data_IF_640251833137
#
_entry.id   IF_640251833137
#
_cell.length_a   1.000
_cell.length_b   1.000
_cell.length_c   1.000
_cell.angle_alpha   90.00
_cell.angle_beta   90.00
_cell.angle_gamma   90.00
#
_symmetry.space_group_name_H-M   'P 1'
#
loop_
_entity.id
_entity.type
_entity.pdbx_description
1 polymer ?
#
# COMPACT_ATOMS: atom_id res chain seq x y z
N UNK A 1 3.47 -45.49 3.67
CA UNK A 1 2.49 -44.87 2.87
C UNK A 1 4.02 -42.96 2.82
N UNK A 2 4.24 -43.04 1.80
CA UNK A 2 4.97 -41.80 1.60
C UNK A 2 4.39 -40.40 1.21
N UNK A 3 3.86 -39.89 1.79
CA UNK A 3 3.55 -38.38 1.59
C UNK A 3 4.25 -37.60 0.86
N UNK A 4 4.37 -37.47 -0.34
CA UNK A 4 4.78 -37.01 -1.52
C UNK A 4 4.72 -35.46 -1.04
N UNK A 5 5.96 -34.40 -0.45
CA UNK A 5 6.24 -33.13 -0.30
C UNK A 5 5.88 -32.57 -1.61
N UNK A 6 5.19 -31.95 -2.31
CA UNK A 6 4.65 -30.69 -3.10
C UNK A 6 5.92 -29.72 -3.31
N UNK A 7 6.83 -30.11 -3.87
CA UNK A 7 7.84 -29.36 -4.50
C UNK A 7 7.23 -27.96 -5.28
N UNK A 8 6.44 -26.94 -4.64
CA UNK A 8 5.87 -25.55 -4.88
C UNK A 8 7.09 -24.74 -5.21
N UNK A 9 7.40 -24.84 -7.03
CA UNK A 9 8.76 -23.61 -7.16
C UNK A 9 7.93 -22.21 -6.68
N UNK A 10 9.04 -20.77 -6.32
CA UNK A 10 8.52 -20.33 -5.46
C UNK A 10 8.25 -19.28 -6.29
N UNK A 11 7.07 -18.80 -6.42
CA UNK A 11 6.52 -18.03 -7.55
C UNK A 11 6.56 -16.51 -7.60
N UNK A 12 7.60 -15.63 -8.05
CA UNK A 12 7.85 -14.04 -7.66
C UNK A 12 6.27 -13.59 -7.84
N UNK A 13 5.73 -12.57 -7.26
CA UNK A 13 4.23 -12.69 -7.57
C UNK A 13 4.03 -11.51 -8.39
N UNK A 14 3.05 -11.87 -9.83
CA UNK A 14 2.91 -10.69 -10.84
C UNK A 14 1.67 -9.80 -10.79
N UNK A 15 1.92 -8.61 -11.11
CA UNK A 15 1.12 -7.69 -10.97
C UNK A 15 -0.33 -7.83 -12.41
N UNK A 16 -1.24 -7.80 -11.72
CA UNK A 16 -2.16 -8.20 -12.78
C UNK A 16 -3.01 -7.01 -13.10
N UNK A 17 -2.98 -6.81 -14.82
CA UNK A 17 -4.02 -5.66 -15.10
C UNK A 17 -5.27 -5.97 -14.86
N UNK A 18 -6.10 -5.48 -14.73
CA UNK A 18 -5.88 -4.17 -13.99
C UNK A 18 -5.65 -4.02 -12.17
N UNK A 19 -4.55 -3.66 -12.30
CA UNK A 19 -4.15 -3.25 -10.91
C UNK A 19 -4.30 -1.90 -10.80
N UNK A 20 -5.02 -1.52 -9.42
CA UNK A 20 -5.00 -0.48 -8.82
C UNK A 20 -3.94 0.00 -7.39
N UNK A 21 -3.31 1.35 -7.65
CA UNK A 21 -2.22 1.48 -6.56
C UNK A 21 -2.74 2.75 -6.08
N UNK A 22 -3.08 2.52 -4.70
CA UNK A 22 -3.36 3.65 -3.88
C UNK A 22 -2.24 3.51 -2.43
N UNK A 23 -1.89 5.33 -2.62
CA UNK A 23 -0.68 5.75 -1.64
C UNK A 23 -1.41 6.83 -1.00
N UNK A 24 -0.92 7.27 0.41
CA UNK A 24 -1.18 8.15 1.33
C UNK A 24 -2.66 8.60 1.30
N UNK A 25 -3.78 8.16 1.71
CA UNK A 25 -4.77 8.15 1.37
C UNK A 25 -5.39 8.87 3.08
N UNK A 26 -4.45 8.69 3.89
CA UNK A 26 -4.97 9.39 5.33
C UNK A 26 -5.99 9.67 6.03
N UNK A 27 -7.31 7.81 5.64
CA UNK A 27 -8.42 8.15 5.91
C UNK A 27 -8.32 8.27 7.74
N UNK A 28 -9.73 9.24 8.31
CA UNK A 28 -9.66 9.00 9.39
C UNK A 28 -11.46 8.55 9.52
N UNK A 29 -11.50 7.75 10.68
CA UNK A 29 -12.92 7.55 10.79
C UNK A 29 -13.58 8.57 11.65
N UNK A 30 -14.75 8.92 10.83
CA UNK A 30 -15.50 9.23 11.14
C UNK A 30 -16.99 8.97 12.37
N UNK A 31 -17.07 9.42 13.66
CA UNK A 31 -17.63 8.63 14.51
C UNK A 31 -19.35 8.11 13.82
N UNK A 32 -19.49 9.08 12.92
CA UNK A 32 -21.06 8.56 12.87
C UNK A 32 -21.49 8.02 11.12
N UNK A 33 -20.24 7.13 10.54
CA UNK A 33 -20.82 6.94 9.56
C UNK A 33 -21.10 5.36 9.40
N UNK A 34 -22.32 4.94 9.08
CA UNK A 34 -22.61 3.42 9.07
C UNK A 34 -22.58 2.88 8.29
N UNK A 35 -21.26 1.77 8.06
CA UNK A 35 -21.35 1.29 6.89
C UNK A 35 -22.31 0.13 6.52
N UNK A 36 -23.67 0.39 6.01
CA UNK A 36 -24.39 -0.23 5.41
C UNK A 36 -24.61 -0.65 4.42
N UNK A 37 -23.75 -2.31 4.10
CA UNK A 37 -23.94 -2.72 2.62
C UNK A 37 -25.09 -3.09 2.49
N UNK A 38 -25.97 -1.98 1.65
CA UNK A 38 -27.41 -2.06 0.96
C UNK A 38 -27.11 -3.34 0.03
N UNK A 39 -27.21 -4.30 -0.23
CA UNK A 39 -27.51 -5.45 -1.11
C UNK A 39 -28.23 -5.51 -1.56
N UNK A 40 -29.34 -4.22 -1.44
CA UNK A 40 -30.78 -4.19 -2.66
C UNK A 40 -30.32 -2.56 -3.70
N UNK A 41 -29.20 -2.24 -3.12
CA UNK A 41 -28.67 -1.16 -4.26
C UNK A 41 -28.08 -1.73 -5.18
N UNK A 42 -27.23 -3.05 -4.95
CA UNK A 42 -25.99 -4.02 -5.65
C UNK A 42 -27.36 -4.36 -6.73
N UNK A 43 -28.63 -4.84 -6.89
CA UNK A 43 -29.72 -5.33 -7.80
C UNK A 43 -30.03 -4.01 -8.52
N UNK A 44 -30.64 -3.28 -8.47
CA UNK A 44 -31.35 -1.90 -8.69
C UNK A 44 -30.05 -0.70 -9.17
N UNK A 45 -29.42 -1.17 -9.39
CA UNK A 45 -28.10 0.21 -9.78
C UNK A 45 -27.92 -0.57 -11.56
N UNK A 46 -28.88 -1.75 -12.22
CA UNK A 46 -28.50 -1.99 -13.58
C UNK A 46 -28.86 -1.30 -14.55
N UNK A 47 -30.08 0.29 -14.26
CA UNK A 47 -30.54 0.69 -14.98
C UNK A 47 -30.50 2.61 -14.96
N UNK A 48 -29.52 2.67 -14.15
CA UNK A 48 -28.97 4.13 -14.99
C UNK A 48 -27.60 3.98 -14.91
N UNK A 49 -27.69 4.56 -15.86
CA UNK A 49 -25.80 4.82 -16.53
C UNK A 49 -24.89 6.12 -15.35
N UNK A 50 -24.53 5.56 -14.35
CA UNK A 50 -23.64 6.17 -13.10
C UNK A 50 -22.77 6.54 -14.55
N UNK A 51 -21.93 8.09 -14.73
CA UNK A 51 -20.91 8.32 -14.97
C UNK A 51 -19.52 7.41 -14.25
N UNK A 52 -18.73 7.19 -14.80
CA UNK A 52 -17.66 6.28 -13.70
C UNK A 52 -17.00 7.58 -13.05
N UNK A 53 -16.41 6.59 -11.65
CA UNK A 53 -16.47 8.20 -10.82
C UNK A 53 -14.83 8.67 -10.98
N UNK A 54 -14.06 8.87 -12.17
CA UNK A 54 -12.69 8.43 -12.41
C UNK A 54 -12.83 9.61 -13.67
N UNK A 55 -11.70 10.74 -13.36
CA UNK A 55 -11.46 11.55 -14.75
C UNK A 55 -11.27 10.60 -16.17
N UNK A 56 -11.12 9.99 -15.89
CA UNK A 56 -10.65 9.06 -17.37
C UNK A 56 -11.30 7.80 -17.06
N UNK A 57 -11.70 7.04 -18.42
CA UNK A 57 -12.23 5.36 -18.24
C UNK A 57 -11.26 4.49 -17.78
N UNK A 58 -11.29 3.61 -17.58
CA UNK A 58 -10.08 1.87 -16.79
C UNK A 58 -8.89 2.02 -17.90
N UNK A 59 -8.80 3.16 -19.01
CA UNK A 59 -7.68 3.33 -20.14
C UNK A 59 -6.16 3.41 -19.33
N UNK A 60 -5.49 2.35 -19.66
CA UNK A 60 -4.54 2.18 -19.22
C UNK A 60 -3.50 3.82 -19.52
N UNK A 61 -2.84 3.93 -18.43
CA UNK A 61 -1.53 5.19 -18.38
C UNK A 61 -0.08 4.42 -19.11
N UNK A 62 -1.07 5.21 -20.10
CA UNK A 62 0.65 5.42 -20.63
C UNK A 62 1.48 5.99 -20.24
N UNK A 63 2.85 6.21 -20.45
CA UNK A 63 4.10 6.97 -20.07
C UNK A 63 3.59 8.69 -19.89
N UNK A 64 2.96 8.94 -20.60
CA UNK A 64 2.62 10.51 -20.82
C UNK A 64 1.59 10.89 -20.29
N UNK A 65 0.58 9.97 -19.48
CA UNK A 65 -0.90 10.27 -19.35
C UNK A 65 -0.82 10.48 -17.92
N UNK A 66 -1.34 11.23 -17.03
CA UNK A 66 -1.40 11.59 -15.70
C UNK A 66 -2.46 10.44 -15.01
N UNK A 67 -1.54 10.21 -14.11
CA UNK A 67 -2.50 9.63 -12.92
C UNK A 67 -3.84 9.51 -12.36
N UNK A 68 -4.50 8.66 -13.09
CA UNK A 68 -6.63 9.28 -12.88
C UNK A 68 -6.46 9.59 -11.48
N UNK A 69 -7.79 11.10 -11.41
CA UNK A 69 -8.04 11.52 -10.10
C UNK A 69 -9.33 10.56 -10.31
N UNK A 70 -9.30 10.61 -8.85
CA UNK A 70 -10.97 10.09 -8.12
C UNK A 70 -11.95 11.19 -7.90
N UNK A 71 -12.70 11.61 -8.61
CA UNK A 71 -14.00 12.87 -8.62
C UNK A 71 -15.17 12.27 -8.00
N UNK A 72 -15.25 11.51 -7.19
CA UNK A 72 -16.37 10.84 -6.81
C UNK A 72 -16.92 11.37 -5.40
N UNK A 73 -18.09 11.06 -4.91
CA UNK A 73 -18.24 11.62 -3.53
C UNK A 73 -17.54 10.65 -2.42
N UNK A 74 -18.07 11.26 -1.12
CA UNK A 74 -17.00 10.24 0.22
C UNK A 74 -15.62 10.27 0.01
N UNK A 75 -14.66 10.85 -0.99
CA UNK A 75 -13.61 10.53 -0.66
C UNK A 75 -13.11 9.02 -0.52
N UNK A 76 -11.83 8.74 0.37
CA UNK A 76 -10.74 7.06 -0.10
C UNK A 76 -12.61 6.46 0.40
N UNK A 77 -13.33 6.21 0.96
CA UNK A 77 -14.06 5.38 1.65
C UNK A 77 -15.33 5.27 -0.19
N UNK A 78 -15.13 5.94 -0.74
CA UNK A 78 -16.18 6.10 -1.61
C UNK A 78 -15.25 5.77 -3.20
N UNK A 79 -14.43 6.04 -3.34
CA UNK A 79 -13.37 4.87 -3.78
C UNK A 79 -13.17 3.48 -3.94
N UNK A 80 -13.00 2.93 -2.31
CA UNK A 80 -12.89 1.76 -1.98
C UNK A 80 -14.45 1.25 -2.55
N UNK A 81 -15.57 1.87 -2.39
CA UNK A 81 -17.02 1.26 -2.51
C UNK A 81 -17.28 1.44 -4.39
N UNK A 82 -16.49 2.33 -5.18
CA UNK A 82 -16.89 1.57 -6.62
C UNK A 82 -15.74 0.71 -6.83
N UNK A 83 -14.17 0.68 -6.36
CA UNK A 83 -14.26 -1.02 -6.52
C UNK A 83 -14.99 -1.92 -6.16
N UNK A 84 -15.47 -2.03 -5.01
CA UNK A 84 -16.31 -3.57 -4.77
C UNK A 84 -17.55 -3.23 -5.97
N UNK A 85 -18.16 -2.38 -6.64
CA UNK A 85 -18.71 -2.12 -7.74
C UNK A 85 -17.97 -2.43 -9.07
N UNK A 86 -16.89 -1.88 -9.30
CA UNK A 86 -16.09 -2.52 -10.40
C UNK A 86 -14.94 -3.01 -10.15
N UNK A 87 -14.79 -4.26 -9.48
CA UNK A 87 -13.55 -4.75 -8.94
C UNK A 87 -11.98 -4.72 -9.73
N UNK A 88 -11.05 -4.12 -9.30
CA UNK A 88 -9.64 -4.99 -10.44
C UNK A 88 -9.63 -5.67 -10.04
N UNK A 89 -8.61 -6.35 -10.79
CA UNK A 89 -7.96 -7.76 -10.92
C UNK A 89 -7.00 -7.50 -9.57
N UNK A 90 -6.48 -6.79 -8.93
CA UNK A 90 -5.53 -6.52 -7.40
C UNK A 90 -5.70 -5.11 -7.39
N UNK A 91 -5.49 -4.77 -5.74
CA UNK A 91 -5.54 -3.51 -5.31
C UNK A 91 -4.32 -3.92 -4.37
N UNK A 92 -3.46 -2.78 -4.48
CA UNK A 92 -2.01 -2.16 -3.81
C UNK A 92 -2.56 -0.83 -3.12
N UNK A 93 -2.58 -1.11 -2.13
CA UNK A 93 -2.46 -0.06 -0.66
C UNK A 93 -1.06 0.24 -0.40
N UNK A 94 -0.03 1.32 -0.53
CA UNK A 94 1.31 1.34 -0.55
C UNK A 94 1.19 2.19 0.41
N UNK A 95 1.10 2.23 1.62
CA UNK A 95 1.25 2.47 2.92
C UNK A 95 0.32 4.03 3.05
N UNK A 96 0.74 4.38 4.47
CA UNK A 96 -0.38 5.71 5.21
C UNK A 96 -1.93 5.73 4.43
N UNK A 97 -2.42 4.55 4.62
CA UNK A 97 -3.61 4.31 3.73
C UNK A 97 -4.59 4.92 5.08
N UNK A 98 -4.54 4.43 6.18
CA UNK A 98 -5.15 6.00 7.54
C UNK A 98 -3.90 6.23 8.21
N UNK A 99 -4.51 7.58 8.31
CA UNK A 99 -4.10 8.69 9.37
C UNK A 99 -2.87 8.41 10.83
N UNK A 100 -3.53 6.87 11.24
CA UNK A 100 -3.56 7.12 12.21
C UNK A 100 -3.72 5.33 12.58
N UNK A 101 -3.30 4.30 12.02
CA UNK A 101 -3.65 3.03 12.43
C UNK A 101 -3.00 2.21 13.08
N UNK A 102 -3.34 1.78 13.99
CA UNK A 102 -2.23 0.67 15.09
C UNK A 102 -2.82 -0.47 15.77
N UNK A 103 -3.54 -1.21 14.88
CA UNK A 103 -4.54 -2.08 15.18
C UNK A 103 -4.48 -2.80 16.30
N UNK A 104 -2.97 -3.02 16.81
CA UNK A 104 -2.55 -3.65 18.12
C UNK A 104 -3.43 -2.98 19.43
N UNK A 105 -3.35 -1.78 19.32
CA UNK A 105 -4.32 -0.89 20.51
C UNK A 105 -5.79 -1.00 19.86
N UNK A 106 -6.61 -1.68 21.00
CA UNK A 106 -8.26 -2.20 20.96
C UNK A 106 -9.08 -1.08 20.40
N UNK A 107 -8.53 0.27 20.92
CA UNK A 107 -9.69 1.08 20.53
C UNK A 107 -9.37 1.48 19.26
N UNK A 108 -7.92 1.83 18.92
CA UNK A 108 -7.92 2.22 17.74
C UNK A 108 -8.50 1.08 16.00
N UNK A 109 -7.97 -0.11 16.66
CA UNK A 109 -9.22 -1.20 16.06
C UNK A 109 -10.26 -1.19 16.07
N UNK A 110 -11.32 -0.30 17.35
CA UNK A 110 -12.83 -0.14 17.07
C UNK A 110 -13.40 0.68 16.18
N UNK A 111 -12.53 1.87 17.09
CA UNK A 111 -12.88 2.90 15.42
C UNK A 111 -12.49 2.66 14.22
N UNK A 112 -11.76 1.86 13.74
CA UNK A 112 -11.23 1.61 12.25
C UNK A 112 -12.86 0.43 11.68
N UNK A 113 -13.26 -0.02 12.57
CA UNK A 113 -13.99 -1.21 12.25
C UNK A 113 -14.98 -1.18 10.78
N UNK A 114 -15.56 0.10 10.47
CA UNK A 114 -16.17 -0.29 9.04
C UNK A 114 -14.79 0.31 7.98
N UNK A 115 -13.81 1.00 8.23
CA UNK A 115 -12.53 0.61 7.17
C UNK A 115 -11.86 -1.04 6.80
N UNK A 116 -12.14 -2.15 8.10
CA UNK A 116 -11.75 -3.11 8.14
C UNK A 116 -12.69 -3.54 7.54
N UNK A 117 -14.18 -3.82 7.94
CA UNK A 117 -15.11 -4.33 6.93
C UNK A 117 -14.64 -4.20 5.55
N UNK A 118 -14.79 -2.85 5.32
CA UNK A 118 -14.82 -2.70 3.48
C UNK A 118 -13.42 -3.29 3.08
N UNK A 119 -12.19 -2.75 3.70
CA UNK A 119 -11.29 -4.11 3.10
C UNK A 119 -11.32 -5.47 3.21
N UNK A 120 -11.94 -6.20 4.35
CA UNK A 120 -12.60 -7.22 4.30
C UNK A 120 -13.33 -7.62 2.89
N UNK A 121 -14.81 -6.74 2.87
CA UNK A 121 -15.66 -7.25 1.50
C UNK A 121 -14.27 -7.08 0.18
N UNK A 122 -13.52 -6.43 0.10
CA UNK A 122 -12.62 -6.08 -1.35
C UNK A 122 -12.23 -7.20 -1.54
N UNK A 123 -11.19 -7.82 -0.02
CA UNK A 123 -10.49 -8.65 -0.29
C UNK A 123 -11.31 -10.26 -0.91
N UNK A 124 -12.39 -10.53 -0.42
CA UNK A 124 -13.54 -11.09 -1.70
C UNK A 124 -13.50 -11.51 -2.95
N UNK A 125 -13.45 -10.34 -3.49
CA UNK A 125 -13.44 -10.41 -4.98
C UNK A 125 -12.23 -9.67 -5.39
N UNK A 126 -11.20 -8.80 -5.04
CA UNK A 126 -10.12 -8.22 -5.15
C UNK A 126 -8.64 -9.01 -4.58
N UNK A 127 -7.66 -8.78 -5.48
CA UNK A 127 -6.34 -9.68 -4.35
C UNK A 127 -5.84 -8.32 -4.02
N UNK A 128 -5.92 -8.00 -2.33
CA UNK A 128 -5.21 -7.22 -1.52
C UNK A 128 -4.19 -7.38 -1.25
N UNK A 129 -3.19 -6.27 -1.61
CA UNK A 129 -1.98 -5.93 -0.93
C UNK A 129 -2.00 -4.66 -0.17
N UNK A 130 -1.68 -5.49 1.04
CA UNK A 130 -1.42 -3.92 2.02
C UNK A 130 0.12 -3.75 2.70
N UNK A 131 0.86 -2.65 1.46
CA UNK A 131 2.23 -2.46 2.46
C UNK A 131 2.05 -1.18 3.68
N UNK A 132 2.30 -1.66 5.04
CA UNK A 132 2.19 -0.85 5.87
C UNK A 132 3.00 0.17 5.83
N UNK A 133 2.59 1.79 6.22
CA UNK A 133 3.75 3.28 6.21
C UNK A 133 4.14 3.17 7.61
N UNK A 134 3.83 4.29 7.52
CA UNK A 134 4.72 4.94 9.25
C UNK A 134 3.09 5.59 10.76
N UNK A 135 2.63 5.68 9.57
CA UNK A 135 1.25 5.90 10.20
C UNK A 135 0.40 4.49 10.16
N UNK A 136 0.37 3.51 9.56
CA UNK A 136 -0.60 2.13 9.30
C UNK A 136 0.52 1.35 9.56
N UNK A 137 0.55 0.64 10.60
CA UNK A 137 1.66 -0.49 11.42
C UNK A 137 1.50 -1.29 12.42
N UNK A 138 2.10 -2.49 12.21
CA UNK A 138 1.04 -3.56 13.79
C UNK A 138 -0.22 -3.96 12.93
N UNK A 139 -0.11 -4.51 11.65
CA UNK A 139 -1.44 -4.95 10.64
C UNK A 139 -1.56 -6.47 11.40
N UNK A 140 -2.51 -6.94 11.56
CA UNK A 140 -2.65 -8.54 12.01
C UNK A 140 -3.73 -8.71 10.71
N UNK A 141 -3.48 -10.24 10.51
CA UNK A 141 -4.12 -10.93 9.32
C UNK A 141 -5.28 -11.54 10.07
N UNK A 142 -5.44 -11.64 11.80
CA UNK A 142 -6.84 -11.74 12.23
C UNK A 142 -7.77 -10.87 11.99
N UNK A 143 -7.37 -9.39 11.41
CA UNK A 143 -8.29 -8.97 11.32
C UNK A 143 -8.59 -8.16 9.80
N UNK A 144 -7.46 -8.83 8.95
CA UNK A 144 -7.71 -8.80 7.51
C UNK A 144 -7.30 -10.22 6.99
N UNK A 145 -7.65 -11.33 7.16
CA UNK A 145 -7.39 -12.34 6.86
C UNK A 145 -7.30 -12.74 5.70
N UNK A 146 -7.99 -12.13 4.39
CA UNK A 146 -7.90 -12.55 3.00
C UNK A 146 -6.59 -11.41 2.62
N UNK A 147 -5.94 -10.20 3.04
CA UNK A 147 -5.67 -9.19 2.76
C UNK A 147 -4.17 -9.90 2.75
N UNK A 148 -3.21 -9.54 1.96
CA UNK A 148 -1.78 -9.93 1.86
C UNK A 148 -0.79 -8.90 2.82
N UNK A 149 -0.69 -8.84 3.58
CA UNK A 149 -0.05 -7.34 4.38
C UNK A 149 1.76 -7.46 4.29
N UNK A 150 2.10 -6.49 3.67
CA UNK A 150 3.72 -6.61 4.12
C UNK A 150 4.17 -5.41 4.92
N UNK A 151 4.41 -6.17 5.54
CA UNK A 151 4.91 -5.65 7.40
C UNK A 151 6.45 -4.61 6.40
N UNK A 152 6.89 -3.35 7.29
CA UNK A 152 7.82 -2.42 6.81
C UNK A 152 8.65 -3.09 6.55
N UNK A 153 9.32 -4.55 7.18
CA UNK A 153 10.54 -5.60 7.57
C UNK A 153 10.85 -5.96 6.13
N UNK A 154 9.55 -6.57 5.59
CA UNK A 154 9.16 -7.47 4.19
C UNK A 154 9.18 -6.22 3.17
N UNK A 155 9.58 -5.01 2.97
CA UNK A 155 9.47 -3.92 2.19
C UNK A 155 11.21 -3.57 2.22
N UNK A 156 11.40 -3.45 0.49
CA UNK A 156 10.85 -3.48 -0.33
C UNK A 156 10.53 -5.34 -1.20
N UNK A 157 9.45 -5.26 -1.33
CA UNK A 157 8.71 -6.63 -1.45
C UNK A 157 9.03 -6.53 -3.23
N UNK A 158 9.01 -7.56 -3.66
CA UNK A 158 9.56 -8.20 -5.06
C UNK A 158 8.16 -8.27 -5.78
N UNK A 159 7.84 -7.64 -7.19
CA UNK A 159 7.02 -8.58 -7.94
C UNK A 159 7.41 -8.20 -9.46
N UNK A 160 6.74 -9.05 -9.92
CA UNK A 160 7.16 -8.84 -11.85
C UNK A 160 5.81 -8.39 -12.39
N UNK A 161 5.65 -7.59 -13.47
CA UNK A 161 5.16 -6.79 -14.03
C UNK A 161 5.52 -6.76 -15.73
N UNK A 162 4.80 -7.20 -16.68
CA UNK A 162 5.22 -7.19 -17.96
C UNK A 162 6.62 -8.19 -18.18
N UNK A 163 6.82 -9.21 -17.76
CA UNK A 163 8.16 -9.73 -17.36
C UNK A 163 9.46 -9.01 -16.67
N UNK A 164 9.48 -8.06 -16.08
CA UNK A 164 10.12 -7.03 -15.73
C UNK A 164 10.03 -7.11 -14.12
N UNK A 165 11.02 -7.31 -13.15
CA UNK A 165 10.99 -7.14 -11.60
C UNK A 165 10.73 -5.58 -11.32
N UNK A 166 10.06 -5.47 -10.59
CA UNK A 166 10.07 -4.04 -9.68
C UNK A 166 9.73 -4.57 -7.53
N UNK A 167 10.41 -3.34 -7.56
CA UNK A 167 10.98 -2.85 -5.87
C UNK A 167 9.57 -2.68 -5.23
N UNK A 168 8.71 -2.92 -5.00
CA UNK A 168 7.39 -2.15 -4.36
C UNK A 168 7.70 -1.86 -2.75
N UNK A 169 7.43 -1.02 -2.14
CA UNK A 169 7.39 -0.44 -1.33
C UNK A 169 6.39 1.16 -0.78
N UNK A 170 6.56 1.10 0.97
CA UNK A 170 5.37 2.53 0.89
C UNK A 170 6.64 3.69 0.61
N UNK A 171 8.05 3.28 0.52
CA UNK A 171 9.29 4.14 0.91
C UNK A 171 10.02 5.19 2.00
N UNK A 172 9.45 4.88 2.76
CA UNK A 172 9.61 5.44 4.20
C UNK A 172 11.27 4.77 4.43
N UNK A 173 11.28 3.72 3.90
CA UNK A 173 12.64 2.86 3.39
C UNK A 173 14.17 3.93 3.21
N UNK A 174 15.21 3.79 3.68
CA UNK A 174 16.22 4.72 3.58
C UNK A 174 16.31 6.38 3.47
N UNK A 175 15.42 6.67 3.79
CA UNK A 175 15.47 8.11 5.12
C UNK A 175 16.60 8.76 5.95
N UNK A 176 16.93 7.83 6.72
CA UNK A 176 18.03 8.09 7.71
C UNK A 176 18.43 7.04 8.59
N UNK A 177 19.81 6.68 9.27
CA UNK A 177 19.50 5.77 9.96
C UNK A 177 18.79 6.19 11.74
N UNK A 178 18.60 6.91 11.86
CA UNK A 178 18.03 7.73 12.72
C UNK A 178 16.20 7.28 12.78
N UNK A 179 15.51 7.95 11.44
CA UNK A 179 14.39 7.46 11.40
C UNK A 179 14.49 6.01 11.58
N UNK A 180 15.54 5.55 10.83
CA UNK A 180 15.33 3.60 10.98
C UNK A 180 14.93 3.30 12.51
N UNK A 181 15.74 3.94 13.15
CA UNK A 181 16.04 3.31 14.96
C UNK A 181 14.90 3.91 15.43
N UNK A 182 14.21 4.82 15.36
CA UNK A 182 13.17 5.08 15.52
C UNK A 182 11.85 4.76 15.51
N UNK A 183 11.83 4.27 14.20
CA UNK A 183 10.60 3.27 13.68
C UNK A 183 10.24 2.08 13.62
N UNK A 184 11.48 1.48 13.95
CA UNK A 184 11.63 0.13 14.46
C UNK A 184 11.64 -0.11 15.86
N UNK A 185 12.22 1.01 17.29
CA UNK A 185 11.54 0.83 18.12
C UNK A 185 10.44 1.42 18.23
N UNK A 186 9.56 2.40 17.37
CA UNK A 186 8.31 1.99 18.00
C UNK A 186 7.39 1.26 17.23
N UNK A 187 7.55 0.04 16.39
CA UNK A 187 7.32 -0.96 15.62
C UNK A 187 7.33 -2.28 16.53
N UNK A 188 8.71 -2.16 17.50
CA UNK A 188 8.69 -3.28 18.33
C UNK A 188 7.98 -4.04 19.24
N UNK A 189 7.22 -5.71 18.74
CA UNK A 189 6.61 -5.94 19.68
C UNK A 189 5.95 -5.30 21.00
N UNK A 190 7.65 -5.27 22.09
CA UNK A 190 7.29 -4.74 22.91
C UNK A 190 6.78 -3.44 23.15
N UNK A 191 7.24 -2.43 22.27
CA UNK A 191 6.44 -1.51 22.52
C UNK A 191 5.28 -1.41 22.33
N UNK A 192 4.45 -2.16 21.44
CA UNK A 192 2.90 -2.18 20.94
C UNK A 192 2.63 -2.69 22.21
N UNK A 193 2.85 -3.74 22.71
CA UNK A 193 2.53 -4.52 24.17
C UNK A 193 2.33 -3.24 25.08
N UNK A 194 3.33 -2.36 25.50
CA UNK A 194 3.35 -1.21 26.60
C UNK A 194 2.32 -0.25 25.67
N UNK A 195 2.37 0.52 25.02
CA UNK A 195 1.66 1.26 24.28
C UNK A 195 -0.37 0.55 24.21
N UNK A 196 -0.20 -0.71 23.93
CA UNK A 196 -1.87 -1.57 24.27
C UNK A 196 -2.11 -1.49 25.59
N UNK A 197 -0.91 -1.30 26.54
CA UNK A 197 -1.34 -1.61 28.15
C UNK A 197 -1.85 -0.35 28.40
N UNK A 198 -0.80 0.79 28.44
CA UNK A 198 -1.60 2.20 28.58
C UNK A 198 -2.60 2.61 28.01
N UNK A 199 -2.89 2.59 27.00
CA UNK A 199 -4.02 2.89 26.13
C UNK A 199 -5.51 1.83 26.62
N UNK A 200 -5.18 0.89 27.28
CA UNK A 200 -6.64 0.42 28.02
C UNK A 200 -6.53 0.71 29.66
N UNK A 201 -5.48 1.23 29.86
CA UNK A 201 -5.83 1.86 31.19
C UNK A 201 -6.24 3.04 31.04
N UNK A 202 -6.07 3.90 30.06
CA UNK A 202 -6.58 5.24 29.90
C UNK A 202 -7.28 5.39 29.23
N UNK A 203 -8.21 4.31 28.87
CA UNK A 203 -9.58 4.21 28.28
C UNK A 203 -9.27 5.23 26.99
N UNK A 204 -8.68 4.98 26.02
CA UNK A 204 -8.38 5.32 24.63
C UNK A 204 -7.82 6.85 24.42
N UNK A 205 -7.71 7.36 26.16
CA UNK A 205 -6.80 9.29 25.97
C UNK A 205 -5.40 8.57 25.16
N UNK A 206 -4.59 8.23 25.48
CA UNK A 206 -3.57 8.10 24.09
C UNK A 206 -3.63 8.20 23.04
N UNK A 207 -4.64 7.24 22.36
CA UNK A 207 -5.09 7.32 21.49
C UNK A 207 -5.48 8.70 20.72
N UNK A 208 -6.26 8.77 21.27
CA UNK A 208 -6.69 10.57 21.45
C UNK A 208 -5.84 11.54 21.37
N UNK A 209 -4.62 11.58 22.16
CA UNK A 209 -3.21 12.00 22.57
C UNK A 209 -2.18 11.85 21.11
N UNK A 210 -2.67 10.76 20.74
CA UNK A 210 -1.20 10.68 19.90
C UNK A 210 -2.15 11.37 18.08
N UNK A 211 -3.16 10.84 18.25
CA UNK A 211 -4.16 11.30 16.76
C UNK A 211 -4.02 13.12 17.37
N UNK A 212 -4.15 13.39 17.61
CA UNK A 212 -3.96 15.07 17.98
C UNK A 212 -2.11 15.39 17.37
N UNK A 213 -1.26 14.95 17.80
CA UNK A 213 -0.18 15.12 17.56
C UNK A 213 -0.14 14.88 16.08
N UNK A 214 -0.44 13.72 15.63
CA UNK A 214 -0.65 13.35 14.60
C UNK A 214 -1.26 14.69 13.38
N UNK A 215 -2.90 15.00 13.80
CA UNK A 215 -3.21 15.90 13.33
C UNK A 215 -2.43 17.53 13.37
N UNK A 216 -1.72 17.57 14.29
CA UNK A 216 -1.20 18.85 14.07
C UNK A 216 0.16 19.01 12.99
N UNK A 217 0.33 17.92 12.50
CA UNK A 217 0.99 17.88 11.38
C UNK A 217 0.94 18.42 9.91
N UNK A 218 1.30 19.42 9.54
CA UNK A 218 0.54 19.52 8.02
C UNK A 218 1.38 18.25 6.80
N UNK A 219 0.54 17.62 6.29
CA UNK A 219 1.08 16.70 5.44
C UNK A 219 1.55 17.72 3.77
N UNK A 220 2.62 17.39 3.90
CA UNK A 220 3.49 18.17 3.05
C UNK A 220 3.29 17.52 1.16
N UNK A 221 3.15 18.40 0.26
CA UNK A 221 3.60 17.99 -0.90
C UNK A 221 4.60 18.03 -1.40
N UNK A 222 5.91 17.44 -2.37
CA UNK A 222 6.60 17.99 -2.30
C UNK A 222 6.53 18.39 -3.83
N UNK A 223 7.13 19.72 -3.93
CA UNK A 223 7.12 19.97 -5.78
C UNK A 223 8.49 19.89 -6.27
N UNK A 224 8.42 19.04 -6.89
CA UNK A 224 10.04 19.20 -7.70
C UNK A 224 9.59 19.77 -9.12
N UNK A 225 10.64 20.17 -9.55
CA UNK A 225 11.11 20.70 -11.05
C UNK A 225 11.24 19.34 -11.57
N UNK A 226 11.42 19.03 -13.03
CA UNK A 226 12.08 18.14 -13.66
C UNK A 226 13.93 17.26 -13.66
N UNK A 227 14.00 18.39 -13.16
CA UNK A 227 15.47 18.05 -12.88
C UNK A 227 15.76 17.55 -11.68
N UNK A 228 15.54 18.21 -10.92
CA UNK A 228 15.62 17.72 -9.49
C UNK A 228 14.44 16.49 -9.17
N UNK A 229 13.82 15.84 -9.70
CA UNK A 229 12.78 14.90 -9.68
C UNK A 229 13.85 13.74 -10.29
N UNK A 230 14.54 14.08 -11.27
CA UNK A 230 15.42 13.26 -11.88
C UNK A 230 16.18 12.87 -10.82
N UNK A 231 17.15 13.65 -10.44
CA UNK A 231 17.93 13.60 -9.40
C UNK A 231 17.66 12.64 -7.92
N UNK A 232 16.58 13.10 -7.83
CA UNK A 232 15.54 12.45 -6.48
C UNK A 232 15.37 10.95 -6.76
N UNK A 233 14.92 10.72 -7.98
CA UNK A 233 14.52 9.15 -8.75
C UNK A 233 15.98 8.29 -8.91
N UNK A 234 17.12 8.90 -9.12
CA UNK A 234 18.00 8.58 -9.38
C UNK A 234 18.61 7.90 -8.50
N UNK A 235 18.91 8.76 -7.22
CA UNK A 235 19.30 8.37 -5.72
C UNK A 235 18.23 7.06 -5.20
N UNK A 236 16.84 7.46 -5.20
CA UNK A 236 15.79 6.85 -4.28
C UNK A 236 16.60 5.14 -5.59
N UNK A 237 16.10 5.34 -6.51
CA UNK A 237 16.27 3.70 -7.54
C UNK A 237 17.92 2.84 -7.49
N UNK A 238 19.01 3.79 -6.83
CA UNK A 238 20.45 3.51 -6.64
C UNK A 238 20.26 2.83 -4.77
N UNK A 239 19.19 3.53 -4.58
CA UNK A 239 19.38 2.59 -2.77
C UNK A 239 18.04 1.70 -2.94
N UNK A 240 17.09 1.24 -3.76
CA UNK A 240 16.83 0.36 -3.85
C UNK A 240 17.64 -0.98 -4.37
N UNK A 241 18.03 -0.64 -5.68
CA UNK A 241 19.00 -1.43 -6.06
C UNK A 241 19.68 -1.79 -4.94
N UNK A 242 20.64 -0.94 -4.66
CA UNK A 242 21.79 -1.68 -3.59
C UNK A 242 21.22 -2.77 -2.77
N UNK A 243 19.99 -2.39 -1.72
CA UNK A 243 19.29 -3.17 -0.77
C UNK A 243 18.93 -4.41 -1.85
N UNK A 244 18.65 -4.46 -3.01
CA UNK A 244 18.25 -5.37 -3.58
C UNK A 244 19.56 -6.69 -4.04
N UNK A 245 20.47 -6.12 -4.17
CA UNK A 245 21.92 -7.02 -4.18
C UNK A 245 22.26 -7.32 -3.26
N UNK A 246 22.28 -6.68 -1.90
CA UNK A 246 23.13 -6.70 -0.75
C UNK A 246 22.19 -7.32 -0.10
N UNK A 247 20.76 -7.76 -0.40
CA UNK A 247 20.12 -8.96 0.70
C UNK A 247 19.22 -10.14 -0.59
N UNK A 248 19.90 -10.06 -1.86
CA UNK A 248 19.85 -11.01 -3.17
C UNK A 248 19.53 -12.34 -2.79
N UNK A 249 19.92 -13.07 -1.49
CA UNK A 249 19.79 -13.90 -1.01
C UNK A 249 18.87 -14.26 -0.21
N UNK A 250 18.29 -13.41 -0.23
CA UNK A 250 16.86 -13.50 1.15
C UNK A 250 15.49 -12.96 0.07
N UNK A 251 16.07 -12.27 -0.82
CA UNK A 251 14.69 -11.70 -1.90
C UNK A 251 14.83 -12.56 -2.83
N UNK A 252 15.31 -13.70 -3.33
CA UNK A 252 15.55 -14.69 -4.47
C UNK A 252 15.60 -15.95 -3.65
N UNK A 253 15.90 -16.44 -2.85
CA UNK A 253 15.79 -17.25 -1.62
C UNK A 253 15.91 -18.39 -2.50
N UNK A 254 16.61 -19.70 -2.61
CA UNK A 254 17.16 -20.99 -2.88
C UNK A 254 16.08 -21.82 -3.60
N UNK A 255 14.95 -21.73 -2.70
CA UNK A 255 13.28 -21.84 -3.20
C UNK A 255 12.52 -21.27 -4.94
N UNK A 256 13.19 -20.24 -4.94
CA UNK A 256 12.73 -19.73 -6.04
C UNK A 256 13.59 -19.80 -7.57
N UNK A 257 14.62 -20.80 -7.50
CA UNK A 257 15.74 -21.23 -8.72
C UNK A 257 15.03 -22.06 -9.91
N UNK A 258 13.28 -22.36 -9.85
CA UNK A 258 12.76 -23.17 -10.61
C UNK A 258 12.69 -22.36 -12.63
N UNK A 259 12.96 -20.86 -12.39
CA UNK A 259 13.27 -19.90 -12.94
C UNK A 259 14.11 -18.80 -13.13
N UNK A 260 15.77 -19.85 -13.31
CA UNK A 260 16.53 -19.14 -13.84
C UNK A 260 16.37 -19.17 -15.43
N UNK A 261 16.40 -17.99 -16.08
CA UNK A 261 16.83 -18.20 -17.72
C UNK A 261 18.47 -18.29 -17.42
N UNK A 262 18.32 -19.38 -18.07
CA UNK A 262 20.02 -20.30 -18.20
C UNK A 262 20.92 -18.87 -18.61
N UNK A 263 21.84 -17.99 -17.40
CA UNK A 263 22.93 -17.61 -17.43
C UNK A 263 22.81 -16.01 -16.23
N UNK A 264 21.68 -15.45 -16.08
CA UNK A 264 21.48 -14.41 -15.72
C UNK A 264 21.87 -13.83 -14.11
N UNK A 265 22.99 -13.33 -13.83
CA UNK A 265 23.51 -12.73 -12.24
C UNK A 265 22.28 -11.77 -12.05
N UNK A 266 22.17 -11.84 -10.68
CA UNK A 266 21.03 -10.35 -10.53
C UNK A 266 21.73 -9.00 -10.40
N UNK A 267 23.00 -8.88 -10.76
CA UNK A 267 23.44 -7.93 -11.35
C UNK A 267 22.97 -7.28 -12.88
N UNK A 268 22.44 -8.27 -13.53
CA UNK A 268 21.90 -7.64 -14.60
C UNK A 268 20.37 -7.44 -14.75
N UNK A 269 19.58 -7.61 -13.46
CA UNK A 269 18.27 -7.19 -13.34
C UNK A 269 17.84 -5.64 -13.36
N UNK A 270 17.03 -5.03 -14.42
CA UNK A 270 17.27 -3.60 -14.56
C UNK A 270 15.90 -3.53 -13.67
N UNK A 271 15.79 -3.01 -12.14
CA UNK A 271 14.61 -3.29 -11.37
C UNK A 271 13.99 -2.00 -11.60
N UNK A 272 12.47 -2.26 -11.67
CA UNK A 272 11.95 -1.41 -11.78
C UNK A 272 11.56 -0.83 -9.93
N UNK A 273 10.63 0.78 -9.87
CA UNK A 273 10.50 0.51 -8.56
C UNK A 273 9.09 1.45 -8.26
N UNK A 274 8.07 0.72 -7.33
CA UNK A 274 7.03 1.80 -7.22
C UNK A 274 7.25 2.24 -5.81
N UNK A 275 6.79 3.44 -5.09
CA UNK A 275 6.80 3.70 -3.76
C UNK A 275 6.19 5.26 -3.66
N UNK A 276 5.49 5.32 -2.78
CA UNK A 276 4.10 5.75 -1.90
C UNK A 276 4.58 6.83 -1.36
N UNK A 277 5.56 7.58 -0.68
CA UNK A 277 5.87 8.30 0.64
C UNK A 277 6.14 9.53 0.47
N UNK A 278 6.24 10.05 -1.04
CA UNK A 278 6.68 11.17 -1.07
C UNK A 278 5.71 12.39 -1.77
N UNK A 279 4.75 11.71 -2.36
CA UNK A 279 3.36 12.66 -2.42
C UNK A 279 4.05 13.41 -4.21
N UNK A 280 4.14 12.95 -4.78
CA UNK A 280 5.21 13.37 -5.90
C UNK A 280 4.08 13.00 -7.17
N UNK A 281 3.55 11.76 -7.65
CA UNK A 281 2.79 11.67 -8.48
C UNK A 281 3.44 11.62 -9.65
N UNK A 282 4.82 11.35 -9.92
CA UNK A 282 5.81 11.59 -11.32
C UNK A 282 6.16 10.25 -11.54
N UNK A 283 6.49 9.87 -12.96
CA UNK A 283 7.40 8.82 -13.40
C UNK A 283 8.68 9.01 -14.24
N UNK A 284 9.44 8.43 -13.93
CA UNK A 284 11.11 8.46 -14.16
C UNK A 284 11.44 7.05 -14.89
N UNK A 285 11.47 6.92 -16.15
CA UNK A 285 12.16 5.17 -16.76
C UNK A 285 11.25 4.12 -16.20
N UNK A 286 11.84 3.13 -15.47
CA UNK A 286 10.82 2.04 -14.49
C UNK A 286 10.58 2.81 -13.09
N UNK A 287 11.01 3.81 -12.22
CA UNK A 287 10.51 4.62 -11.50
C UNK A 287 9.25 5.29 -11.35
N UNK A 288 8.22 4.79 -10.30
CA UNK A 288 7.04 5.35 -10.48
C UNK A 288 6.72 6.07 -8.92
N UNK A 289 6.88 6.98 -8.53
CA UNK A 289 6.83 7.68 -7.42
C UNK A 289 4.66 8.14 -7.67
N UNK A 290 4.39 7.40 -6.65
CA UNK A 290 2.61 7.66 -6.55
C UNK A 290 2.48 8.94 -5.91
N UNK A 291 1.20 9.05 -6.67
CA UNK A 291 0.56 10.25 -6.31
C UNK A 291 0.13 10.24 -4.39
N UNK A 292 -0.37 11.45 -4.07
CA UNK A 292 -0.95 11.43 -2.62
C UNK A 292 -2.79 11.38 -2.77
N UNK A 293 -2.72 10.57 -2.28
CA UNK A 293 -4.59 10.30 -2.75
C UNK A 293 -5.41 11.17 -1.58
N UNK A 294 -4.83 11.47 -0.48
CA UNK A 294 -4.69 12.80 0.19
C UNK A 294 -5.38 14.16 -0.24
N UNK A 295 -4.28 14.49 -0.75
CA UNK A 295 -3.85 15.76 -1.43
C UNK A 295 -4.52 16.10 -2.94
N UNK A 296 -4.24 14.76 -3.67
CA UNK A 296 -4.31 14.80 -5.34
C UNK A 296 -5.85 14.54 -5.58
N UNK A 297 -6.22 13.15 -4.87
CA UNK A 297 -6.85 12.30 -4.83
C UNK A 297 -6.46 11.45 -6.50
N UNK A 298 -5.24 11.38 -6.68
CA UNK A 298 -4.40 10.46 -7.65
C UNK A 298 -4.36 8.82 -7.29
N UNK A 299 -4.43 7.99 -8.12
CA UNK A 299 -3.79 6.78 -7.84
C UNK A 299 -3.40 6.54 -9.24
N UNK A 300 -2.64 5.16 -9.24
CA UNK A 300 -1.87 4.28 -10.39
C UNK A 300 -2.89 3.29 -10.57
N UNK A 301 -2.86 3.02 -12.45
CA UNK A 301 -3.85 1.84 -12.62
C UNK A 301 -2.53 0.86 -13.91
N UNK A 302 -2.32 -0.03 -13.81
CA UNK A 302 -1.81 -0.78 -14.18
C UNK A 302 -2.44 -1.95 -14.85
#
# INVERSE_FOLDING_TARGET
MAIALDSSSLHIPEILSPAVFIADAHYIPEPSYTFTLDSSKLESSQNTRAEAPLESKWEFLDSSSPYPRYIGENGFTGLLQSLLLKPPAQLFLMGDIAHLFIPHITHNATIHREFIALLNALSHCVEVFYFEGNHDFGLDSRLLPRVKIYPRKLQPAIFTYQNQPFLLSHGDCFITKGYECYITALSAPFTLSVLKLIDTLSLGYIHSYAQSLVNAKHIKSLAFNEDDFRDFASKRIAAYKHYAYSNAHDLLSPQNQAHKPYGQTLEEFDFGVIEGHFHIGKRWQSFFALPSFYCEKRILIL
#
